data_IF_051266553309
#
_entry.id   IF_051266553309
#
_cell.length_a   1.000
_cell.length_b   1.000
_cell.length_c   1.000
_cell.angle_alpha   90.00
_cell.angle_beta   90.00
_cell.angle_gamma   90.00
#
_symmetry.space_group_name_H-M   'P 1'
#
loop_
_entity.id
_entity.type
_entity.pdbx_description
1 polymer ?
#
# COMPACT_ATOMS: atom_id res chain seq x y z
N UNK A 1 0.12 -12.92 -18.78
CA UNK A 1 0.07 -11.01 -17.84
C UNK A 1 -0.27 -11.35 -16.42
N UNK A 2 0.45 -11.84 -15.31
CA UNK A 2 0.39 -12.27 -14.04
C UNK A 2 -0.48 -10.79 -13.28
N UNK A 3 -1.18 -11.04 -13.21
CA UNK A 3 -2.36 -9.60 -11.93
C UNK A 3 -1.76 -9.94 -10.53
N UNK A 4 -0.56 -9.77 -10.71
CA UNK A 4 -0.05 -9.68 -9.09
C UNK A 4 -1.28 -9.15 -8.27
N UNK A 5 -1.74 -9.48 -7.40
CA UNK A 5 -2.94 -8.86 -6.56
C UNK A 5 -2.58 -7.61 -6.12
N UNK A 6 -3.31 -6.67 -5.69
CA UNK A 6 -2.45 -5.49 -4.73
C UNK A 6 -1.94 -5.81 -3.31
N UNK A 7 -2.61 -6.84 -3.13
CA UNK A 7 -1.46 -7.88 -1.82
C UNK A 7 -0.15 -8.35 -1.52
N UNK A 8 0.35 -8.18 -2.67
CA UNK A 8 2.00 -9.08 -3.12
C UNK A 8 2.32 -7.92 -3.27
N UNK A 9 1.93 -6.68 -3.80
CA UNK A 9 3.06 -5.86 -3.92
C UNK A 9 3.27 -5.46 -2.38
N UNK A 10 2.18 -5.00 -1.43
CA UNK A 10 2.15 -4.17 -0.50
C UNK A 10 2.56 -5.69 0.80
N UNK A 11 2.85 -6.36 0.68
CA UNK A 11 3.69 -7.44 1.43
C UNK A 11 5.01 -6.84 2.13
N UNK A 12 5.57 -6.70 0.90
CA UNK A 12 7.44 -6.58 1.38
C UNK A 12 7.20 -5.17 2.17
N UNK A 13 6.49 -4.05 1.44
CA UNK A 13 6.42 -3.19 2.42
C UNK A 13 5.93 -2.76 3.99
N UNK A 14 4.98 -3.78 4.06
CA UNK A 14 4.62 -3.82 5.65
C UNK A 14 5.91 -4.71 6.07
N UNK A 15 6.33 -5.33 5.66
CA UNK A 15 7.63 -6.17 6.51
C UNK A 15 8.33 -5.40 6.70
N UNK A 16 9.08 -4.48 5.93
CA UNK A 16 10.65 -3.63 6.23
C UNK A 16 9.62 -2.50 7.32
N UNK A 17 8.06 -1.76 7.33
CA UNK A 17 7.54 -1.22 8.57
C UNK A 17 7.91 -2.29 9.62
N UNK A 18 7.63 -3.00 9.95
CA UNK A 18 7.55 -4.33 10.32
C UNK A 18 8.94 -4.42 11.51
N UNK A 19 9.88 -5.08 10.69
CA UNK A 19 11.24 -4.56 10.42
C UNK A 19 11.79 -3.31 11.35
N UNK A 20 11.65 -2.09 10.89
CA UNK A 20 11.70 -0.72 11.49
C UNK A 20 11.11 -0.52 12.76
N UNK A 21 10.14 -1.40 13.15
CA UNK A 21 9.12 -1.06 14.41
C UNK A 21 9.71 -1.80 15.61
N UNK A 22 10.35 -3.11 15.11
CA UNK A 22 10.97 -4.05 16.22
C UNK A 22 11.88 -3.41 16.35
N UNK A 23 12.59 -2.49 15.88
CA UNK A 23 13.92 -1.66 16.24
C UNK A 23 13.88 -0.93 17.47
N UNK A 24 12.25 -0.46 17.60
CA UNK A 24 11.78 0.73 18.20
C UNK A 24 11.24 0.22 19.57
N UNK A 25 11.07 -1.17 19.57
CA UNK A 25 11.14 -1.45 21.42
C UNK A 25 12.17 -1.56 21.88
N UNK A 26 13.44 -1.67 21.08
CA UNK A 26 14.95 -1.28 22.07
C UNK A 26 14.73 -0.55 23.19
N UNK A 27 14.46 0.69 23.07
CA UNK A 27 14.64 1.81 24.20
C UNK A 27 14.07 1.16 25.26
N UNK A 28 12.66 0.95 24.82
CA UNK A 28 11.53 0.43 25.69
C UNK A 28 12.10 -0.61 26.67
N UNK A 29 12.84 -1.61 26.24
CA UNK A 29 13.41 -2.91 27.02
C UNK A 29 14.51 -2.65 27.80
N UNK A 30 15.62 -1.81 26.82
CA UNK A 30 16.46 -0.98 28.28
C UNK A 30 16.16 -0.24 29.08
N UNK A 31 14.88 0.85 29.05
CA UNK A 31 14.22 1.55 30.26
C UNK A 31 13.77 0.35 31.41
N UNK A 32 13.14 -0.71 30.90
CA UNK A 32 12.46 -1.42 32.16
C UNK A 32 13.89 -2.54 32.54
N UNK A 33 14.66 -2.59 31.91
CA UNK A 33 15.80 -3.49 32.18
C UNK A 33 16.79 -2.33 33.67
N UNK A 34 16.57 -1.25 33.44
CA UNK A 34 17.30 -0.24 33.94
C UNK A 34 16.23 0.30 35.31
N UNK A 35 14.97 -0.14 34.94
CA UNK A 35 14.17 0.17 36.40
C UNK A 35 14.38 -1.12 37.17
N UNK A 36 14.54 -2.00 36.44
CA UNK A 36 14.30 -3.38 37.53
C UNK A 36 15.74 -3.37 37.98
N UNK A 37 16.94 -2.93 37.81
CA UNK A 37 18.36 -2.88 38.02
C UNK A 37 18.22 -1.71 39.45
N UNK A 38 17.60 -0.47 39.37
CA UNK A 38 17.36 0.71 40.23
C UNK A 38 16.82 0.40 41.32
N UNK A 39 15.67 -0.80 41.08
CA UNK A 39 14.77 -1.20 42.11
C UNK A 39 15.30 -2.59 42.77
N UNK A 40 16.42 -2.86 42.49
CA UNK A 40 16.87 -4.05 42.79
C UNK A 40 17.18 -4.09 44.67
N UNK A 41 17.96 -3.29 45.09
CA UNK A 41 17.45 -3.15 46.39
C UNK A 41 16.04 -3.52 46.91
N UNK A 42 15.14 -3.41 46.61
CA UNK A 42 14.05 -4.08 47.24
C UNK A 42 13.58 -5.10 47.50
N UNK A 43 14.58 -5.76 46.82
CA UNK A 43 14.62 -7.33 46.90
C UNK A 43 15.19 -8.11 47.51
N UNK A 44 14.67 -9.44 48.52
CA UNK A 44 15.59 -10.04 49.22
C UNK A 44 16.80 -10.21 48.89
N UNK A 45 16.60 -10.61 47.89
CA UNK A 45 17.93 -11.42 46.94
C UNK A 45 18.47 -10.54 45.62
N UNK A 46 19.22 -9.59 45.74
CA UNK A 46 20.02 -8.86 44.36
C UNK A 46 20.15 -9.54 42.77
N UNK A 47 20.51 -11.07 43.12
CA UNK A 47 20.13 -11.52 41.89
C UNK A 47 18.94 -12.07 41.29
N UNK A 48 17.83 -11.77 42.33
CA UNK A 48 16.79 -12.22 41.43
C UNK A 48 16.25 -11.21 40.36
N UNK A 49 16.14 -9.86 40.57
CA UNK A 49 15.98 -8.41 40.18
C UNK A 49 17.45 -8.19 38.70
N UNK A 50 19.02 -8.78 39.39
CA UNK A 50 19.81 -8.88 38.53
C UNK A 50 18.93 -9.82 37.19
N UNK A 51 19.24 -10.87 37.52
CA UNK A 51 19.21 -12.19 36.09
C UNK A 51 18.35 -11.52 35.06
N UNK A 52 17.39 -11.54 35.18
CA UNK A 52 15.78 -11.11 34.46
C UNK A 52 15.99 -9.45 33.63
N UNK A 53 16.84 -8.38 34.50
CA UNK A 53 17.74 -7.04 34.35
C UNK A 53 18.25 -7.32 32.69
N UNK A 54 19.40 -7.87 33.32
CA UNK A 54 20.54 -8.65 32.13
C UNK A 54 19.91 -9.06 30.80
N UNK A 55 19.10 -10.06 31.11
CA UNK A 55 18.24 -10.91 29.99
C UNK A 55 17.47 -9.31 29.46
N UNK A 56 16.79 -8.72 29.84
CA UNK A 56 16.63 -7.95 28.89
C UNK A 56 16.95 -6.54 28.34
N UNK A 57 18.81 -6.63 29.22
CA UNK A 57 19.36 -5.32 28.45
C UNK A 57 20.18 -5.87 27.51
N UNK A 58 19.97 -7.58 27.13
CA UNK A 58 20.73 -8.15 26.06
C UNK A 58 20.05 -8.59 24.94
N UNK A 59 18.65 -8.76 25.41
CA UNK A 59 18.03 -8.96 24.24
C UNK A 59 17.47 -8.18 23.33
N UNK A 60 18.06 -6.60 23.01
CA UNK A 60 18.13 -6.17 21.96
C UNK A 60 19.32 -6.36 21.22
N UNK A 61 20.58 -6.79 21.50
CA UNK A 61 21.33 -7.07 20.72
C UNK A 61 21.25 -8.26 20.17
N UNK A 62 20.70 -9.42 20.69
CA UNK A 62 19.91 -10.66 20.01
C UNK A 62 19.30 -10.34 19.26
N UNK A 63 18.54 -9.81 19.72
CA UNK A 63 17.50 -9.13 18.36
C UNK A 63 18.30 -8.86 17.47
N UNK A 64 18.82 -7.71 17.39
CA UNK A 64 19.68 -6.68 16.77
C UNK A 64 20.82 -8.20 15.64
N UNK A 65 21.37 -8.92 16.35
CA UNK A 65 21.88 -9.60 14.94
C UNK A 65 21.06 -10.70 14.40
N UNK A 66 19.59 -11.28 15.14
CA UNK A 66 18.81 -12.33 14.59
C UNK A 66 17.86 -11.65 13.80
N UNK A 67 17.88 -10.48 13.85
CA UNK A 67 16.83 -9.85 12.60
C UNK A 67 17.90 -9.62 11.06
N UNK A 68 19.45 -10.07 11.28
CA UNK A 68 20.23 -9.88 9.88
C UNK A 68 19.86 -11.25 9.16
N UNK A 69 19.19 -12.46 10.18
CA UNK A 69 18.90 -13.70 9.39
C UNK A 69 17.70 -14.16 9.19
N UNK A 70 17.19 -13.78 10.60
CA UNK A 70 15.38 -14.12 10.06
C UNK A 70 14.59 -13.27 10.98
N UNK A 71 13.65 -12.19 10.35
CA UNK A 71 12.89 -11.11 11.09
C UNK A 71 12.19 -12.12 12.05
N UNK A 72 11.26 -13.74 11.99
CA UNK A 72 10.30 -14.20 12.89
C UNK A 72 11.26 -14.86 14.02
N UNK A 73 12.49 -15.10 13.75
CA UNK A 73 13.05 -15.16 14.60
C UNK A 73 13.58 -14.22 15.53
N UNK A 74 13.76 -13.24 14.94
CA UNK A 74 13.80 -12.00 16.24
C UNK A 74 12.51 -11.17 17.00
N UNK A 75 11.52 -11.52 15.95
CA UNK A 75 10.16 -11.26 16.53
C UNK A 75 9.91 -12.66 18.28
N UNK A 76 9.72 -13.86 18.13
CA UNK A 76 10.26 -15.04 18.73
C UNK A 76 10.97 -14.63 19.39
N UNK A 77 12.30 -13.97 19.27
CA UNK A 77 13.43 -14.14 20.41
C UNK A 77 12.88 -12.56 21.71
N UNK A 78 12.30 -11.68 20.86
CA UNK A 78 11.39 -10.91 21.81
C UNK A 78 10.72 -11.21 22.89
N UNK A 79 9.52 -11.93 22.25
CA UNK A 79 8.21 -12.46 23.17
C UNK A 79 9.12 -13.34 24.31
N UNK A 80 9.80 -14.36 24.13
CA UNK A 80 10.20 -15.20 24.64
C UNK A 80 11.62 -15.06 25.50
N UNK A 81 11.86 -13.49 25.08
CA UNK A 81 12.79 -12.97 25.94
C UNK A 81 11.84 -12.45 27.42
N UNK A 82 10.79 -11.47 26.79
CA UNK A 82 10.16 -10.96 27.64
C UNK A 82 9.02 -11.58 28.40
N UNK A 83 8.64 -12.83 28.12
CA UNK A 83 7.73 -13.95 29.12
C UNK A 83 8.72 -14.87 29.72
N UNK A 84 10.00 -14.78 29.86
CA UNK A 84 11.00 -15.52 30.11
C UNK A 84 11.49 -14.53 31.46
N UNK A 85 11.28 -13.20 31.51
CA UNK A 85 11.90 -11.95 32.10
C UNK A 85 10.67 -12.14 33.46
N UNK A 86 9.35 -12.25 32.68
CA UNK A 86 8.09 -12.68 34.05
C UNK A 86 7.84 -12.89 34.36
N UNK A 87 8.25 -14.27 34.07
CA UNK A 87 7.99 -15.88 34.78
C UNK A 87 9.16 -15.81 35.80
N UNK A 88 10.54 -15.60 35.72
CA UNK A 88 11.20 -15.45 36.28
C UNK A 88 11.40 -14.36 37.75
N UNK A 89 10.57 -13.38 37.56
CA UNK A 89 10.44 -12.21 38.76
C UNK A 89 9.21 -13.07 39.75
N UNK A 90 8.04 -13.70 38.63
CA UNK A 90 7.00 -14.17 39.38
C UNK A 90 7.12 -15.40 40.00
N UNK A 91 7.79 -16.18 39.91
CA UNK A 91 8.29 -17.00 40.55
C UNK A 91 9.18 -16.89 41.59
N UNK A 92 10.35 -16.18 41.39
CA UNK A 92 11.46 -15.60 42.46
C UNK A 92 10.75 -14.52 43.81
N UNK A 93 9.61 -13.70 43.14
CA UNK A 93 9.22 -12.52 44.12
C UNK A 93 7.74 -13.25 44.82
N UNK A 94 7.75 -14.89 44.29
CA UNK A 94 6.05 -15.33 44.64
C UNK A 94 5.06 -14.41 44.53
N UNK A 95 5.26 -13.43 43.78
CA UNK A 95 4.10 -12.50 43.29
C UNK A 95 3.09 -12.74 42.41
N UNK A 96 2.34 -13.80 42.15
CA UNK A 96 0.93 -13.80 41.02
C UNK A 96 0.79 -12.66 40.37
N UNK A 97 0.45 -11.81 41.08
CA UNK A 97 -0.02 -10.17 39.98
C UNK A 97 1.20 -9.48 38.96
N UNK A 98 2.38 -10.34 39.08
CA UNK A 98 3.54 -10.06 38.07
C UNK A 98 2.89 -11.01 36.70
N UNK A 99 2.22 -12.11 36.90
CA UNK A 99 2.15 -12.64 35.75
C UNK A 99 0.57 -11.97 34.77
N UNK A 100 0.35 -10.84 35.09
CA UNK A 100 -0.57 -9.85 34.19
C UNK A 100 0.20 -9.15 33.43
N UNK A 101 1.18 -8.92 33.27
CA UNK A 101 2.10 -8.52 32.51
C UNK A 101 2.25 -9.34 31.48
N UNK A 102 2.34 -10.00 31.48
CA UNK A 102 1.95 -11.21 29.96
C UNK A 102 1.01 -11.15 28.89
N UNK A 103 0.04 -9.73 29.27
CA UNK A 103 -0.81 -9.08 28.41
C UNK A 103 0.51 -8.54 27.19
N UNK A 104 1.55 -8.09 27.99
CA UNK A 104 2.98 -7.07 27.00
C UNK A 104 3.09 -8.34 25.62
N UNK A 105 3.76 -9.04 26.33
CA UNK A 105 4.45 -10.35 25.28
C UNK A 105 3.45 -10.92 24.27
N UNK A 106 2.20 -10.73 24.96
CA UNK A 106 1.17 -11.34 23.70
C UNK A 106 0.90 -10.56 22.97
N UNK A 107 0.75 -9.20 23.32
CA UNK A 107 0.31 -7.89 22.19
C UNK A 107 1.26 -7.61 21.07
N UNK A 108 2.65 -7.88 21.90
CA UNK A 108 4.04 -8.29 20.51
C UNK A 108 4.21 -9.10 19.47
N UNK A 109 3.73 -10.38 20.57
CA UNK A 109 3.44 -11.07 19.37
C UNK A 109 1.95 -10.87 18.18
N UNK A 110 1.34 -11.01 19.00
CA UNK A 110 0.09 -10.13 18.00
C UNK A 110 0.13 -9.67 16.90
N UNK A 111 1.00 -8.26 17.07
CA UNK A 111 1.62 -6.97 16.24
C UNK A 111 2.91 -7.43 15.40
N UNK A 112 3.78 -8.62 15.66
CA UNK A 112 5.41 -9.10 15.26
C UNK A 112 4.78 -10.21 14.18
N UNK A 113 4.39 -11.38 14.98
CA UNK A 113 4.17 -12.86 14.61
C UNK A 113 2.37 -13.25 13.87
N UNK A 114 2.31 -11.98 13.68
CA UNK A 114 0.36 -12.27 13.33
C UNK A 114 -0.30 -12.45 14.05
N UNK A 115 -1.23 -13.46 13.13
CA UNK A 115 -2.65 -13.86 13.93
C UNK A 115 -2.21 -14.78 14.60
N UNK A 116 -1.42 -15.47 13.41
CA UNK A 116 -1.20 -17.00 14.63
C UNK A 116 0.04 -17.26 15.85
N UNK A 117 0.67 -16.05 15.68
CA UNK A 117 1.88 -15.74 16.82
C UNK A 117 0.84 -15.52 18.22
N UNK A 118 0.65 -14.51 18.03
CA UNK A 118 -0.65 -13.76 19.11
C UNK A 118 -1.65 -14.88 19.42
N UNK A 119 -2.41 -15.80 18.70
CA UNK A 119 -3.19 -17.07 19.24
C UNK A 119 -2.25 -17.93 19.79
N UNK A 120 -1.01 -18.34 19.22
CA UNK A 120 0.27 -19.43 20.19
C UNK A 120 0.91 -18.77 21.10
N UNK A 121 1.24 -17.60 21.82
CA UNK A 121 1.16 -16.81 22.92
C UNK A 121 -0.04 -16.96 23.65
N UNK A 122 -1.28 -16.54 23.16
CA UNK A 122 -2.40 -16.57 24.29
C UNK A 122 -2.61 -17.54 24.69
N UNK A 123 -2.48 -18.85 23.86
CA UNK A 123 -2.92 -20.24 24.21
C UNK A 123 -2.13 -20.33 25.24
N UNK A 124 -0.49 -20.33 24.70
CA UNK A 124 0.51 -20.73 25.81
C UNK A 124 0.82 -20.10 27.05
N UNK A 125 0.11 -18.99 27.15
CA UNK A 125 0.21 -17.76 28.36
C UNK A 125 -1.22 -17.93 29.21
N UNK A 126 -2.19 -18.97 28.85
CA UNK A 126 -3.61 -19.08 29.54
C UNK A 126 -3.21 -20.51 30.58
N UNK A 127 -2.85 -21.31 29.52
CA UNK A 127 -2.12 -22.57 30.28
C UNK A 127 -0.86 -22.17 31.30
N UNK A 128 -0.22 -21.44 31.13
CA UNK A 128 1.09 -21.69 31.79
C UNK A 128 0.09 -20.97 33.01
N UNK A 129 -1.08 -19.94 33.17
CA UNK A 129 -1.72 -19.07 34.06
C UNK A 129 -2.50 -20.01 34.91
N UNK A 130 -3.19 -21.38 34.54
CA UNK A 130 -3.45 -22.49 34.68
C UNK A 130 -2.34 -23.28 35.37
N UNK A 131 -0.91 -23.38 35.09
CA UNK A 131 -0.15 -24.29 36.14
C UNK A 131 0.33 -23.35 37.14
N UNK A 132 0.58 -22.49 37.07
CA UNK A 132 1.01 -21.87 38.41
C UNK A 132 0.38 -21.57 39.04
N UNK A 133 0.44 -21.75 40.53
CA UNK A 133 0.00 -21.56 41.65
C UNK A 133 -0.58 -20.44 41.99
N UNK A 134 -1.58 -19.44 41.87
CA UNK A 134 -2.21 -18.29 42.32
C UNK A 134 -3.26 -17.66 42.83
N UNK A 135 -4.08 -16.56 43.25
CA UNK A 135 -5.21 -16.42 43.74
C UNK A 135 -6.09 -16.61 42.49
N UNK A 136 -7.81 -17.27 42.64
CA UNK A 136 -8.31 -17.27 41.32
C UNK A 136 -8.68 -15.82 40.77
N UNK A 137 -9.25 -14.85 41.41
CA UNK A 137 -9.73 -13.41 40.89
C UNK A 137 -8.02 -12.83 39.95
N UNK A 138 -6.96 -12.91 40.48
CA UNK A 138 -5.86 -12.65 39.80
C UNK A 138 -5.55 -13.33 38.20
N UNK A 139 -6.14 -14.78 38.54
CA UNK A 139 -6.51 -15.94 36.99
C UNK A 139 -6.96 -14.98 36.18
N UNK A 140 -8.25 -14.76 36.29
CA UNK A 140 -9.84 -14.29 36.19
C UNK A 140 -9.24 -12.73 35.13
N UNK A 141 -8.28 -12.58 36.17
CA UNK A 141 -8.21 -10.52 35.43
C UNK A 141 -6.62 -11.16 34.39
N UNK A 142 -5.71 -11.70 34.64
CA UNK A 142 -4.74 -12.06 33.92
C UNK A 142 -5.43 -12.63 32.70
N UNK A 143 -6.09 -13.64 32.07
CA UNK A 143 -6.95 -14.13 31.47
C UNK A 143 -7.59 -12.85 30.34
N UNK A 144 -8.53 -12.17 31.42
CA UNK A 144 -9.33 -10.91 30.42
C UNK A 144 -8.19 -10.17 30.00
N UNK A 145 -7.17 -9.48 30.66
CA UNK A 145 -6.25 -8.84 29.84
C UNK A 145 -5.14 -9.19 29.08
N UNK A 146 -5.45 -10.75 29.22
CA UNK A 146 -4.35 -11.39 27.50
C UNK A 146 -5.20 -11.31 26.65
N UNK A 147 -6.65 -11.94 26.54
CA UNK A 147 -6.81 -12.06 25.50
C UNK A 147 -7.88 -10.90 25.34
N UNK A 148 -7.96 -9.62 25.73
CA UNK A 148 -8.14 -8.71 25.87
C UNK A 148 -7.64 -7.90 24.80
N UNK A 149 -6.20 -7.65 25.15
CA UNK A 149 -5.10 -6.82 24.71
C UNK A 149 -5.11 -7.52 23.01
N UNK A 150 -4.73 -8.69 23.01
CA UNK A 150 -4.59 -9.75 21.65
C UNK A 150 -5.99 -8.91 20.54
N UNK A 151 -7.18 -9.32 21.88
CA UNK A 151 -8.49 -8.90 20.46
C UNK A 151 -8.24 -7.52 20.33
N UNK A 152 -8.26 -6.18 21.14
CA UNK A 152 -8.11 -5.30 20.73
C UNK A 152 -7.42 -4.43 19.56
N UNK A 153 -5.83 -5.33 19.81
CA UNK A 153 -5.02 -5.34 18.58
C UNK A 153 -5.34 -5.62 17.39
N UNK A 154 -6.25 -6.80 17.42
CA UNK A 154 -6.84 -7.44 15.77
C UNK A 154 -7.80 -6.47 15.71
N UNK A 155 -8.73 -5.88 16.38
CA UNK A 155 -9.65 -5.29 15.80
C UNK A 155 -9.40 -3.44 15.63
N UNK A 156 -8.07 -3.02 15.84
CA UNK A 156 -7.69 -2.12 15.48
C UNK A 156 -7.02 -2.35 14.49
N UNK A 157 -5.91 -3.28 14.15
CA UNK A 157 -5.32 -3.62 13.39
C UNK A 157 -5.97 -4.10 11.94
N UNK A 158 -7.42 -4.77 11.93
CA UNK A 158 -7.68 -5.11 10.83
C UNK A 158 -8.57 -4.05 9.53
N UNK A 159 -9.29 -2.98 10.57
CA UNK A 159 -9.88 -2.22 9.52
C UNK A 159 -8.23 -1.26 8.85
N UNK A 160 -7.32 -0.66 9.79
CA UNK A 160 -5.93 -0.25 9.58
C UNK A 160 -5.64 -1.08 8.15
N UNK A 161 -5.16 -2.21 8.11
CA UNK A 161 -4.47 -2.43 7.22
C UNK A 161 -5.56 -2.62 5.53
N UNK A 162 -6.75 -3.36 6.21
CA UNK A 162 -7.95 -3.11 5.22
C UNK A 162 -8.13 -1.58 4.44
N UNK A 163 -7.85 -0.42 4.97
CA UNK A 163 -7.95 0.88 4.49
C UNK A 163 -6.59 1.02 3.97
N UNK A 164 -5.83 0.91 4.19
CA UNK A 164 -4.53 0.77 3.76
C UNK A 164 -4.67 0.08 2.24
N UNK A 165 -5.11 -1.57 2.42
CA UNK A 165 -5.36 -1.80 0.60
C UNK A 165 -6.30 -1.69 -0.17
N UNK A 166 -7.36 -0.96 0.29
CA UNK A 166 -8.28 -0.59 -0.41
C UNK A 166 -7.63 1.29 -0.69
N UNK A 167 -6.71 1.77 -0.31
CA UNK A 167 -5.90 2.50 -0.61
C UNK A 167 -5.12 2.82 -2.06
N UNK A 168 -4.56 1.84 -1.45
CA UNK A 168 -3.83 1.12 -2.50
C UNK A 168 -4.35 0.53 -3.67
N UNK A 169 -5.53 -0.12 -3.78
CA UNK A 169 -5.91 -0.37 -4.57
C UNK A 169 -6.82 0.84 -6.10
N UNK A 170 -7.25 1.78 -5.01
CA UNK A 170 -8.05 2.94 -5.57
C UNK A 170 -6.38 4.33 -6.02
N UNK A 171 -5.84 3.97 -5.64
CA UNK A 171 -4.55 4.65 -6.29
C UNK A 171 -4.61 4.18 -7.33
N UNK A 172 -3.90 2.96 -7.83
CA UNK A 172 -3.82 2.18 -8.66
C UNK A 172 -4.89 2.49 -10.29
N UNK A 173 -6.32 2.43 -9.82
CA UNK A 173 -7.26 2.40 -10.49
C UNK A 173 -7.05 4.28 -11.05
N UNK A 174 -7.02 4.68 -10.06
CA UNK A 174 -6.64 6.03 -10.64
C UNK A 174 -5.80 6.71 -11.54
N UNK A 175 -4.87 5.58 -11.27
CA UNK A 175 -3.37 5.73 -12.50
C UNK A 175 -3.71 5.15 -13.53
N UNK A 176 -4.35 4.09 -13.36
CA UNK A 176 -5.14 3.54 -14.61
C UNK A 176 -6.05 4.52 -15.31
N UNK A 177 -6.57 4.92 -14.80
CA UNK A 177 -7.84 6.01 -15.58
C UNK A 177 -6.77 7.16 -15.89
N UNK A 178 -6.32 7.41 -15.16
CA UNK A 178 -5.46 8.63 -16.38
C UNK A 178 -4.15 8.56 -17.14
N UNK A 179 -4.02 7.53 -17.17
CA UNK A 179 -3.50 7.20 -18.24
C UNK A 179 -4.67 6.80 -19.76
N UNK A 180 -5.37 5.99 -19.21
CA UNK A 180 -6.65 6.18 -20.27
C UNK A 180 -7.28 7.31 -20.77
N UNK A 181 -7.37 8.32 -20.01
CA UNK A 181 -8.11 9.73 -20.58
C UNK A 181 -6.77 10.35 -21.51
N UNK A 182 -5.34 10.12 -20.77
CA UNK A 182 -4.42 10.97 -21.91
C UNK A 182 -4.30 9.67 -23.34
N UNK A 183 -4.68 8.63 -23.37
CA UNK A 183 -4.56 8.48 -24.38
C UNK A 183 -5.58 8.67 -25.29
N UNK A 184 -6.67 8.53 -24.81
CA UNK A 184 -8.11 9.35 -25.39
C UNK A 184 -7.63 10.64 -25.69
N UNK A 185 -7.17 11.52 -25.09
CA UNK A 185 -6.69 13.31 -25.61
C UNK A 185 -6.25 13.07 -26.52
N UNK A 186 -5.05 12.26 -26.46
CA UNK A 186 -4.31 12.17 -27.90
C UNK A 186 -5.04 11.76 -29.04
N UNK A 187 -5.74 10.86 -29.21
CA UNK A 187 -6.53 9.96 -29.63
C UNK A 187 -7.43 11.33 -30.74
N UNK A 188 -8.01 11.67 -29.55
CA UNK A 188 -8.89 13.17 -29.96
C UNK A 188 -8.41 14.40 -30.58
N UNK A 189 -6.78 14.68 -30.21
CA UNK A 189 -6.49 15.18 -31.27
C UNK A 189 -5.65 14.81 -32.46
N UNK A 190 -5.46 13.81 -32.82
CA UNK A 190 -5.35 13.30 -33.99
C UNK A 190 -6.64 13.64 -34.85
N UNK A 191 -7.72 12.59 -34.42
CA UNK A 191 -9.05 12.92 -35.20
C UNK A 191 -9.33 14.43 -35.48
N UNK A 192 -9.32 14.96 -34.40
CA UNK A 192 -9.39 16.87 -35.03
C UNK A 192 -8.10 17.23 -36.09
N UNK A 193 -7.32 16.96 -35.99
CA UNK A 193 -6.44 17.56 -36.95
C UNK A 193 -6.60 16.07 -38.52
N UNK A 194 -7.08 15.35 -38.55
CA UNK A 194 -7.22 14.55 -39.17
C UNK A 194 -8.40 15.35 -39.98
N UNK A 195 -9.74 15.80 -39.79
CA UNK A 195 -10.44 15.95 -40.17
C UNK A 195 -10.42 17.65 -40.12
N UNK A 196 -9.50 18.24 -39.77
CA UNK A 196 -8.87 20.04 -40.09
C UNK A 196 -8.31 19.80 -41.52
N UNK A 197 -7.82 18.28 -41.98
CA UNK A 197 -6.81 17.96 -43.06
C UNK A 197 -7.99 18.07 -43.92
N UNK A 198 -9.15 16.89 -43.62
CA UNK A 198 -10.33 16.76 -44.83
C UNK A 198 -10.81 18.06 -45.21
N UNK A 199 -11.41 18.53 -44.11
CA UNK A 199 -12.00 19.87 -44.61
C UNK A 199 -10.97 20.90 -45.00
N UNK A 200 -9.87 21.26 -45.26
CA UNK A 200 -9.17 21.59 -46.22
C UNK A 200 -8.76 21.42 -47.20
N UNK A 201 -9.44 19.45 -48.11
CA UNK A 201 -8.51 19.08 -49.29
C UNK A 201 -10.09 19.13 -49.59
N UNK A 202 -11.29 19.16 -48.64
CA UNK A 202 -12.69 19.08 -49.73
C UNK A 202 -13.11 21.27 -49.78
N UNK A 203 -12.59 21.81 -49.25
CA UNK A 203 -12.50 23.26 -49.83
C UNK A 203 -11.46 23.55 -51.08
N UNK A 204 -10.42 22.97 -51.16
CA UNK A 204 -9.72 22.79 -52.32
C UNK A 204 -10.39 21.97 -53.68
N UNK A 205 -11.14 21.40 -53.37
CA UNK A 205 -11.29 20.85 -54.95
C UNK A 205 -13.01 21.53 -54.85
N UNK A 206 -13.28 21.72 -53.93
CA UNK A 206 -14.59 23.03 -54.20
C UNK A 206 -13.98 23.79 -55.41
N UNK A 207 -13.30 24.70 -54.68
CA UNK A 207 -12.86 25.84 -55.27
C UNK A 207 -12.60 25.42 -57.39
N UNK A 208 -12.06 24.56 -57.11
CA UNK A 208 -11.17 23.66 -58.39
C UNK A 208 -12.15 23.17 -59.26
N UNK A 209 -13.31 22.66 -58.59
CA UNK A 209 -14.48 22.52 -59.44
C UNK A 209 -14.96 23.40 -59.82
N UNK A 210 -15.20 24.63 -59.17
CA UNK A 210 -15.65 26.11 -59.44
C UNK A 210 -15.46 27.09 -60.77
N UNK A 211 -13.81 26.52 -60.58
CA UNK A 211 -12.99 27.17 -61.91
C UNK A 211 -12.88 26.39 -62.85
N UNK A 212 -13.33 24.96 -62.86
CA UNK A 212 -13.37 23.89 -63.95
C UNK A 212 -14.83 24.76 -64.95
N UNK A 213 -15.53 24.47 -63.43
CA UNK A 213 -17.41 24.81 -64.08
C UNK A 213 -17.34 26.17 -65.10
N UNK A 214 -16.58 27.50 -64.60
CA UNK A 214 -16.15 28.60 -65.09
C UNK A 214 -15.72 28.13 -66.32
N UNK A 215 -15.03 27.86 -66.20
CA UNK A 215 -14.06 27.74 -67.89
C UNK A 215 -14.84 26.88 -68.24
N UNK A 216 -15.65 25.87 -68.35
CA UNK A 216 -16.46 25.17 -69.32
C UNK A 216 -17.83 26.39 -69.75
N UNK A 217 -18.45 27.15 -68.69
CA UNK A 217 -18.91 28.12 -69.29
C UNK A 217 -18.57 28.95 -69.92
N UNK A 218 -17.83 29.12 -70.12
CA UNK A 218 -17.10 30.61 -71.20
C UNK A 218 -16.29 29.74 -72.50
N UNK A 219 -15.82 28.64 -72.53
CA UNK A 219 -15.54 27.84 -73.29
C UNK A 219 -17.36 27.40 -74.21
N UNK A 220 -17.69 27.54 -73.66
CA UNK A 220 -19.53 27.21 -74.03
C UNK A 220 -19.79 28.60 -75.01
N UNK A 221 -19.60 29.71 -74.13
CA UNK A 221 -20.41 30.83 -74.86
C UNK A 221 -19.19 31.42 -75.95
N UNK A 222 -18.16 31.57 -75.86
CA UNK A 222 -17.35 31.49 -76.77
C UNK A 222 -17.03 30.54 -78.08
N UNK A 223 -17.82 29.63 -77.78
CA UNK A 223 -18.52 28.89 -79.26
C UNK A 223 -19.62 28.94 -79.44
N UNK A 224 -20.60 29.34 -78.79
CA UNK A 224 -22.06 30.11 -79.08
C UNK A 224 -21.67 31.65 -79.78
N UNK A 225 -21.05 32.19 -79.66
CA UNK A 225 -20.52 33.34 -79.91
C UNK A 225 -19.72 32.97 -81.60
N UNK A 226 -19.10 31.87 -81.55
CA UNK A 226 -18.13 31.57 -82.85
C UNK A 226 -19.08 31.52 -84.01
N UNK A 227 -20.20 30.50 -83.25
CA UNK A 227 -21.05 29.89 -84.29
C UNK A 227 -22.21 31.30 -84.80
N UNK A 228 -22.41 32.07 -84.38
CA UNK A 228 -23.41 33.27 -84.51
C UNK A 228 -22.75 34.02 -85.36
N UNK A 229 -21.47 34.30 -85.06
CA UNK A 229 -20.58 35.16 -85.74
C UNK A 229 -20.52 34.47 -87.29
N UNK A 230 -19.58 33.56 -87.01
CA UNK A 230 -19.91 32.41 -88.64
C UNK A 230 -21.13 32.29 -89.50
N UNK A 231 -22.12 32.64 -88.68
CA UNK A 231 -23.20 32.38 -89.03
C UNK A 231 -23.96 33.44 -90.47
N UNK A 232 -23.75 34.81 -89.14
CA UNK A 232 -23.56 35.93 -89.80
C UNK A 232 -22.90 36.27 -91.02
N UNK A 233 -21.90 36.32 -91.06
CA UNK A 233 -20.84 35.99 -91.77
C UNK A 233 -21.48 35.66 -93.49
N UNK A 234 -22.12 34.67 -93.22
CA UNK A 234 -22.37 33.60 -94.28
C UNK A 234 -23.97 34.41 -94.83
N UNK A 235 -24.45 34.76 -93.75
CA UNK A 235 -25.99 35.45 -93.88
C UNK A 235 -25.41 37.04 -94.92
N UNK A 236 -24.42 37.57 -94.33
CA UNK A 236 -24.85 38.97 -95.23
C UNK A 236 -23.54 38.62 -96.23
N UNK A 237 -23.06 38.52 -97.46
CA UNK A 237 -22.26 38.70 -98.32
C UNK A 237 -22.09 39.96 -98.87
N UNK A 238 -21.53 40.58 -98.29
CA UNK A 238 -20.63 42.38 -98.53
C UNK A 238 -19.64 41.83 -99.59
N UNK A 239 -20.04 42.62 -100.97
CA UNK A 239 -19.01 42.70 -102.00
C UNK A 239 -17.31 42.15 -101.73
N UNK A 240 -16.65 41.29 -102.74
CA UNK A 240 -15.30 41.51 -102.82
C UNK A 240 -15.60 40.84 -104.74
N UNK A 241 -15.15 42.20 -105.13
CA UNK A 241 -14.88 42.44 -106.68
C UNK A 241 -15.86 41.87 -107.49
#
# INVERSE_FOLDING_TARGET
MATNSPAAEMQPTLRHLQDETIGLTAPALYLAGAILILTAEQFENPLHAGLPAIVLLLLPLAIGQLRRISYLGAAWALVLGCVGAILALAVWQQEPALLCLLALPAGLAALFAGRAGGLLTVAAGSLLLFALPGAPILREVALVELWGTVGLIWLTLRPLLTTLQWSWSSYERSRTLLEQARDYQVQLKQSLADLAEANLQLTRLNRLTQALRQAAEEARRAKEEFVANVSHELRTPLNMV
#
